data_IF_785603003016
#
_entry.id   IF_785603003016
#
_cell.length_a   1.000
_cell.length_b   1.000
_cell.length_c   1.000
_cell.angle_alpha   90.00
_cell.angle_beta   90.00
_cell.angle_gamma   90.00
#
_symmetry.space_group_name_H-M   'P 1'
#
loop_
_entity.id
_entity.type
_entity.pdbx_description
1 polymer ?
#
# COMPACT_ATOMS: atom_id res chain seq x y z
N UNK A 1 0.29 -15.46 4.77
CA UNK A 1 0.86 -14.82 5.77
C UNK A 1 2.33 -15.80 5.76
N UNK A 2 3.12 -15.22 6.00
CA UNK A 2 4.93 -16.39 6.12
C UNK A 2 4.83 -17.02 7.56
N UNK A 3 5.16 -18.47 7.41
CA UNK A 3 5.03 -19.19 8.47
C UNK A 3 5.96 -19.26 9.70
N UNK A 4 6.55 -18.32 9.41
CA UNK A 4 8.35 -17.48 9.86
C UNK A 4 8.45 -18.22 11.69
N UNK A 5 9.54 -18.58 11.86
CA UNK A 5 10.10 -18.69 13.58
C UNK A 5 10.01 -17.66 13.71
N UNK A 6 10.26 -17.24 14.78
CA UNK A 6 11.21 -15.60 15.27
C UNK A 6 12.90 -15.70 15.17
N UNK A 7 13.44 -17.01 14.79
CA UNK A 7 14.51 -17.44 14.58
C UNK A 7 14.84 -16.69 13.42
N UNK A 8 13.65 -17.62 12.14
CA UNK A 8 13.85 -17.04 10.64
C UNK A 8 14.06 -15.66 10.85
N UNK A 9 12.96 -15.20 11.31
CA UNK A 9 12.97 -13.40 11.05
C UNK A 9 13.83 -13.02 11.32
N UNK A 10 14.44 -13.13 12.84
CA UNK A 10 15.16 -12.30 13.26
C UNK A 10 17.19 -12.78 12.05
N UNK A 11 16.74 -13.45 11.67
CA UNK A 11 17.82 -14.31 10.35
C UNK A 11 17.69 -13.31 9.30
N UNK A 12 16.28 -13.19 9.09
CA UNK A 12 16.20 -12.22 7.73
C UNK A 12 16.44 -10.93 7.95
N UNK A 13 16.00 -10.53 9.01
CA UNK A 13 16.33 -9.13 9.54
C UNK A 13 18.28 -8.49 9.46
N UNK A 14 18.62 -10.11 10.10
CA UNK A 14 20.41 -9.78 10.17
C UNK A 14 20.78 -9.60 8.16
N UNK A 15 20.38 -10.00 7.71
CA UNK A 15 20.48 -9.56 6.25
C UNK A 15 20.35 -7.99 5.44
N UNK A 16 20.01 -7.44 6.54
CA UNK A 16 19.25 -5.42 6.10
C UNK A 16 20.01 -5.36 7.26
N UNK A 17 19.47 -5.48 8.28
CA UNK A 17 19.96 -4.40 9.55
C UNK A 17 21.19 -5.12 10.11
N UNK A 18 22.64 -4.06 10.56
CA UNK A 18 23.69 -4.57 11.55
C UNK A 18 23.20 -4.50 13.19
N UNK A 19 23.21 -5.00 13.99
CA UNK A 19 23.38 -5.42 15.26
C UNK A 19 21.85 -5.76 15.81
N UNK A 20 21.39 -4.58 16.87
CA UNK A 20 20.08 -4.43 17.59
C UNK A 20 19.37 -5.62 17.75
N UNK A 21 19.87 -6.63 18.30
CA UNK A 21 19.38 -7.97 18.57
C UNK A 21 17.80 -8.26 19.20
N UNK A 22 18.13 -7.29 20.04
CA UNK A 22 17.01 -7.21 21.34
C UNK A 22 15.36 -6.53 20.46
N UNK A 23 15.76 -5.75 19.60
CA UNK A 23 14.82 -5.08 18.85
C UNK A 23 14.06 -6.42 17.64
N UNK A 24 14.79 -6.92 16.92
CA UNK A 24 15.04 -7.87 16.07
C UNK A 24 13.95 -8.66 17.18
N UNK A 25 14.46 -9.39 17.95
CA UNK A 25 13.64 -10.44 18.86
C UNK A 25 12.07 -10.07 19.24
N UNK A 26 12.10 -8.78 19.46
CA UNK A 26 11.09 -7.82 19.60
C UNK A 26 10.32 -8.27 18.74
N UNK A 27 10.54 -7.47 17.46
CA UNK A 27 9.62 -7.72 16.74
C UNK A 27 8.86 -9.24 15.72
N UNK A 28 9.81 -9.65 16.10
CA UNK A 28 10.33 -11.31 15.45
C UNK A 28 8.90 -11.86 16.56
N UNK A 29 8.94 -11.23 17.78
CA UNK A 29 7.89 -12.23 18.65
C UNK A 29 6.43 -11.52 18.45
N UNK A 30 6.20 -10.26 18.01
CA UNK A 30 4.91 -9.80 17.75
C UNK A 30 4.29 -9.91 16.56
N UNK A 31 5.22 -10.51 15.51
CA UNK A 31 5.11 -10.99 14.46
C UNK A 31 4.40 -13.06 14.31
N UNK A 32 5.58 -13.58 15.71
CA UNK A 32 4.75 -14.77 15.57
C UNK A 32 3.60 -15.07 16.70
N UNK A 33 3.24 -13.89 17.16
CA UNK A 33 2.36 -14.12 18.24
C UNK A 33 0.93 -13.91 17.29
N UNK A 34 0.87 -12.71 16.43
CA UNK A 34 0.06 -12.82 15.29
C UNK A 34 -0.28 -13.96 14.25
N UNK A 35 0.61 -14.76 13.95
CA UNK A 35 0.06 -16.05 13.65
C UNK A 35 -0.25 -16.92 14.35
N UNK A 36 0.68 -16.90 15.77
CA UNK A 36 -0.64 -17.55 16.61
C UNK A 36 -2.15 -17.28 17.06
N UNK A 37 -2.30 -15.97 17.14
CA UNK A 37 -3.74 -15.23 16.91
C UNK A 37 -4.45 -16.45 16.10
N UNK A 38 -4.08 -16.07 15.05
CA UNK A 38 -4.88 -16.46 13.93
C UNK A 38 -5.02 -17.95 13.99
N UNK A 39 -4.55 -18.79 15.28
CA UNK A 39 -4.78 -20.54 15.48
C UNK A 39 -5.86 -20.30 15.80
N UNK A 40 -6.02 -19.66 16.93
CA UNK A 40 -6.83 -19.09 17.85
C UNK A 40 -8.82 -19.64 17.61
N UNK A 41 -9.52 -19.95 18.44
CA UNK A 41 -11.06 -19.90 17.89
C UNK A 41 -11.55 -18.50 17.98
N UNK A 42 -12.53 -18.39 16.93
CA UNK A 42 -13.19 -16.99 17.16
C UNK A 42 -13.66 -16.16 18.42
N UNK A 43 -13.88 -16.94 19.44
CA UNK A 43 -14.19 -16.38 21.06
C UNK A 43 -12.58 -15.73 21.45
N UNK A 44 -12.01 -16.60 20.92
CA UNK A 44 -10.43 -15.96 22.21
C UNK A 44 -10.06 -14.73 21.15
N UNK A 45 -9.99 -14.79 20.03
CA UNK A 45 -9.12 -13.72 18.97
C UNK A 45 -9.81 -12.53 19.27
N UNK A 46 -10.78 -12.44 19.75
CA UNK A 46 -11.55 -11.28 19.94
C UNK A 46 -10.85 -10.34 21.44
N UNK A 47 -10.17 -11.12 22.10
CA UNK A 47 -10.21 -10.85 23.78
C UNK A 47 -8.63 -10.71 23.75
N UNK A 48 -7.46 -11.05 22.42
CA UNK A 48 -5.81 -11.25 22.38
C UNK A 48 -5.66 -9.80 21.66
N UNK A 49 -5.38 -8.70 21.41
CA UNK A 49 -5.07 -7.88 21.46
C UNK A 49 -3.46 -7.68 20.96
N UNK A 50 -3.37 -7.10 19.75
CA UNK A 50 -1.93 -6.71 19.23
C UNK A 50 -0.50 -6.59 20.81
N UNK A 51 0.08 -6.84 20.22
CA UNK A 51 1.46 -6.72 21.51
C UNK A 51 2.15 -5.72 20.99
N UNK A 52 1.82 -4.23 21.11
CA UNK A 52 2.55 -3.41 20.40
C UNK A 52 3.88 -3.14 21.07
N UNK A 53 4.83 -2.46 19.79
CA UNK A 53 5.76 -2.07 20.89
C UNK A 53 6.30 -0.59 20.31
N UNK A 54 7.16 -0.05 21.96
CA UNK A 54 7.75 0.96 21.80
C UNK A 54 9.64 0.69 21.36
N UNK A 55 9.76 0.98 20.56
CA UNK A 55 11.35 1.23 20.49
C UNK A 55 12.17 2.84 20.93
N UNK A 56 13.05 2.39 21.48
CA UNK A 56 13.52 3.70 22.52
C UNK A 56 15.37 3.52 22.04
N UNK A 57 15.60 4.83 20.99
CA UNK A 57 17.09 4.96 21.55
C UNK A 57 17.58 5.97 19.76
N UNK A 58 18.29 6.43 19.67
CA UNK A 58 19.15 7.29 18.90
C UNK A 58 18.61 7.69 17.51
N UNK A 59 18.51 9.09 16.88
CA UNK A 59 18.48 8.51 15.78
C UNK A 59 19.36 8.01 14.93
N UNK A 60 19.17 7.04 13.80
CA UNK A 60 19.86 6.43 12.48
C UNK A 60 20.13 4.93 12.69
N UNK A 61 20.01 4.79 14.40
CA UNK A 61 20.03 3.19 14.83
C UNK A 61 19.70 2.03 14.24
N UNK A 62 18.56 2.77 13.62
CA UNK A 62 17.69 1.18 12.54
C UNK A 62 16.23 1.22 12.84
N UNK A 63 15.71 1.98 13.92
CA UNK A 63 14.31 1.66 14.35
C UNK A 63 13.44 1.88 13.21
N UNK A 64 12.91 2.52 12.32
CA UNK A 64 12.22 2.79 11.05
C UNK A 64 12.41 1.35 9.96
N UNK A 65 13.68 1.14 10.10
CA UNK A 65 14.50 -0.15 8.96
C UNK A 65 13.98 -1.38 9.18
N UNK A 66 14.12 -1.47 10.41
CA UNK A 66 14.10 -2.76 11.75
C UNK A 66 12.73 -2.86 10.80
N UNK A 67 11.09 -2.72 10.82
CA UNK A 67 9.88 -2.12 11.29
C UNK A 67 10.00 -2.26 9.20
N UNK A 68 10.43 -1.40 8.66
CA UNK A 68 10.13 -1.44 7.39
C UNK A 68 10.39 -2.78 6.43
N UNK A 69 11.56 -3.70 7.09
CA UNK A 69 12.01 -4.79 6.83
C UNK A 69 11.20 -5.62 7.31
N UNK A 70 10.31 -5.65 8.17
CA UNK A 70 9.64 -6.73 8.51
C UNK A 70 8.54 -6.54 7.73
N UNK A 71 7.72 -5.55 7.82
CA UNK A 71 6.50 -5.38 7.01
C UNK A 71 7.01 -5.71 5.30
N UNK A 72 7.96 -5.47 4.69
CA UNK A 72 8.28 -6.19 3.36
C UNK A 72 8.42 -8.03 3.44
N UNK A 73 8.84 -8.35 5.09
CA UNK A 73 9.39 -9.89 4.99
C UNK A 73 7.70 -10.17 5.23
N UNK A 74 6.66 -9.83 5.76
CA UNK A 74 5.35 -10.20 5.45
C UNK A 74 4.42 -10.09 4.73
N UNK A 75 4.60 -8.96 3.43
CA UNK A 75 4.14 -8.85 2.84
C UNK A 75 3.04 -8.04 3.76
N UNK A 76 3.29 -7.10 4.29
CA UNK A 76 2.31 -6.71 5.38
C UNK A 76 2.45 -4.63 4.55
N UNK A 77 0.73 -4.19 4.59
CA UNK A 77 0.58 -2.99 4.28
C UNK A 77 1.34 -1.96 5.54
N UNK A 78 2.33 -1.02 5.16
CA UNK A 78 3.25 -0.30 5.90
C UNK A 78 3.22 1.19 5.77
N UNK A 79 2.56 1.89 7.15
CA UNK A 79 2.79 3.18 7.07
C UNK A 79 3.66 3.89 7.84
N UNK A 80 4.37 4.71 7.90
CA UNK A 80 5.30 5.38 8.78
C UNK A 80 4.33 6.80 8.77
N UNK A 81 4.23 7.45 10.43
CA UNK A 81 3.73 8.68 10.62
C UNK A 81 4.70 9.32 11.68
N UNK A 82 5.03 10.81 11.53
CA UNK A 82 5.11 11.33 12.64
C UNK A 82 4.04 12.14 13.76
N UNK A 83 4.73 11.63 14.79
CA UNK A 83 3.58 11.91 16.19
C UNK A 83 3.65 13.10 16.13
N UNK A 84 4.63 14.46 15.84
CA UNK A 84 4.33 15.50 15.86
C UNK A 84 3.70 16.83 14.55
N UNK A 85 3.20 15.54 14.05
CA UNK A 85 2.23 16.30 13.02
C UNK A 85 0.76 16.87 13.35
N UNK A 86 0.58 15.93 14.47
CA UNK A 86 -0.85 16.35 14.93
C UNK A 86 -1.04 17.29 15.76
N UNK A 87 0.14 17.86 16.79
CA UNK A 87 0.12 18.72 17.79
C UNK A 87 -0.03 20.15 16.87
N UNK A 88 -0.23 20.25 16.13
CA UNK A 88 -0.90 22.06 15.12
C UNK A 88 -2.02 21.88 15.05
N UNK A 89 -2.39 23.33 15.58
CA UNK A 89 -3.67 23.35 15.81
C UNK A 89 -3.63 24.34 14.59
N UNK A 90 -4.00 24.08 13.58
CA UNK A 90 -3.61 25.25 11.87
C UNK A 90 -5.18 24.29 11.30
N UNK A 91 -5.70 24.94 10.68
CA UNK A 91 -6.95 24.90 9.56
C UNK A 91 -6.71 23.90 8.60
N UNK A 92 -7.28 22.63 8.86
CA UNK A 92 -7.05 21.82 7.75
C UNK A 92 -6.11 20.52 8.14
N UNK A 93 -5.94 20.29 9.52
CA UNK A 93 -5.20 19.88 10.60
C UNK A 93 -5.43 18.41 9.86
N UNK A 94 -4.72 17.01 9.76
CA UNK A 94 -5.15 15.91 9.68
C UNK A 94 -5.29 15.26 10.44
N UNK A 95 -5.97 14.67 10.41
CA UNK A 95 -7.05 13.90 11.69
C UNK A 95 -6.38 12.48 11.89
N UNK A 96 -6.07 12.01 12.93
CA UNK A 96 -5.45 10.80 13.52
C UNK A 96 -5.66 9.74 12.78
N UNK A 97 -6.48 9.45 12.08
CA UNK A 97 -7.53 8.71 11.63
C UNK A 97 -6.89 8.87 9.84
N UNK A 98 -6.53 9.82 9.82
CA UNK A 98 -5.36 9.88 8.17
C UNK A 98 -4.50 8.26 8.32
N UNK A 99 -4.21 8.03 9.44
CA UNK A 99 -2.56 7.24 9.23
C UNK A 99 -3.37 5.67 8.71
N UNK A 100 -4.74 5.81 9.30
CA UNK A 100 -5.42 4.49 8.86
C UNK A 100 -5.72 4.62 7.30
N UNK A 101 -6.41 5.68 6.70
CA UNK A 101 -6.69 6.33 5.25
C UNK A 101 -5.43 5.71 4.91
N UNK A 102 -4.35 6.01 4.97
CA UNK A 102 -3.14 5.93 4.17
C UNK A 102 -2.66 4.63 4.60
N UNK A 103 -2.65 3.60 5.38
CA UNK A 103 -2.74 2.45 5.73
C UNK A 103 -3.61 1.61 4.99
N UNK A 104 -4.78 1.86 4.31
CA UNK A 104 -5.53 1.13 3.60
C UNK A 104 -5.10 1.46 2.42
N UNK A 105 -4.65 3.20 1.64
CA UNK A 105 -4.12 2.95 0.38
C UNK A 105 -3.08 2.39 0.17
N UNK A 106 -2.11 2.03 1.27
CA UNK A 106 -1.08 1.38 0.75
C UNK A 106 -1.25 -0.36 0.80
N UNK A 107 -2.12 -0.57 1.44
CA UNK A 107 -2.78 -1.71 1.14
C UNK A 107 -3.42 -2.23 0.08
N UNK A 108 -4.43 -1.05 -0.12
CA UNK A 108 -5.01 -1.31 -2.18
C UNK A 108 -3.74 -1.73 -3.04
N UNK A 109 -2.51 -1.01 -2.75
CA UNK A 109 -1.74 -0.64 -3.98
C UNK A 109 -0.94 -2.48 -3.48
N UNK A 110 -0.79 -3.18 -2.41
CA UNK A 110 -0.04 -4.63 -2.21
C UNK A 110 -1.25 -5.36 -3.27
N UNK A 111 -2.69 -5.32 -2.58
CA UNK A 111 -3.35 -6.40 -3.55
C UNK A 111 -3.53 -5.84 -4.73
N UNK A 112 -3.57 -4.97 -5.12
CA UNK A 112 -3.89 -4.79 -6.61
C UNK A 112 -2.28 -5.51 -7.32
N UNK A 113 -1.15 -4.89 -6.63
CA UNK A 113 0.61 -5.55 -7.34
C UNK A 113 0.00 -7.13 -7.47
N UNK A 114 -0.64 -7.54 -6.50
CA UNK A 114 -0.80 -9.49 -6.64
C UNK A 114 -1.65 -9.88 -7.42
N UNK A 115 -2.49 -8.80 -7.59
CA UNK A 115 -3.62 -9.64 -8.19
C UNK A 115 -3.65 -8.57 -9.82
N UNK A 116 -2.70 -8.16 -10.33
CA UNK A 116 -2.17 -7.53 -11.92
C UNK A 116 -1.02 -9.02 -12.41
N UNK A 117 -0.43 -9.37 -11.56
CA UNK A 117 0.64 -10.32 -11.44
C UNK A 117 -0.09 -11.79 -11.87
N UNK A 118 -1.43 -12.05 -11.02
CA UNK A 118 -2.66 -13.16 -11.18
C UNK A 118 -2.91 -12.93 -12.36
N UNK A 119 -3.29 -11.80 -13.15
CA UNK A 119 -4.55 -12.09 -14.59
C UNK A 119 -3.17 -11.95 -15.37
N UNK A 120 -2.03 -11.58 -14.78
CA UNK A 120 -0.75 -11.01 -16.13
C UNK A 120 -1.11 -11.97 -17.51
N UNK A 121 -1.10 -13.69 -16.94
CA UNK A 121 -1.19 -14.58 -18.32
C UNK A 121 -2.23 -14.29 -18.81
N UNK A 122 -3.31 -14.30 -18.34
CA UNK A 122 -4.74 -14.31 -19.02
C UNK A 122 -5.00 -12.63 -19.85
N UNK A 123 -4.38 -11.51 -19.33
CA UNK A 123 -4.36 -10.41 -20.18
C UNK A 123 -3.27 -10.97 -21.13
N UNK A 124 -2.42 -11.46 -21.26
CA UNK A 124 -1.73 -11.73 -22.44
C UNK A 124 -2.39 -12.73 -23.30
N UNK A 125 -3.28 -13.38 -22.83
CA UNK A 125 -4.00 -13.77 -24.38
C UNK A 125 -4.46 -13.43 -24.84
N UNK A 126 -4.90 -12.50 -24.11
CA UNK A 126 -6.69 -11.39 -24.92
C UNK A 126 -5.59 -10.59 -25.64
N UNK A 127 -4.99 -10.26 -24.84
CA UNK A 127 -4.50 -9.06 -25.75
C UNK A 127 -3.53 -9.84 -27.35
N UNK A 128 -3.06 -10.95 -26.79
CA UNK A 128 -2.79 -11.96 -28.59
C UNK A 128 -3.91 -11.63 -29.81
N UNK A 129 -5.32 -12.52 -29.38
CA UNK A 129 -6.84 -12.48 -30.08
C UNK A 129 -6.96 -10.88 -30.40
N UNK A 130 -6.93 -9.36 -29.32
CA UNK A 130 -7.19 -8.45 -29.52
C UNK A 130 -6.39 -7.56 -30.80
N UNK A 131 -4.67 -7.65 -30.47
CA UNK A 131 -4.33 -7.87 -31.80
C UNK A 131 -3.87 -8.49 -33.22
N UNK A 132 -4.47 -9.80 -32.71
CA UNK A 132 -5.11 -10.72 -34.13
C UNK A 132 -6.01 -9.77 -34.69
N UNK A 133 -6.98 -9.48 -33.96
CA UNK A 133 -8.36 -8.82 -34.34
C UNK A 133 -8.31 -7.42 -35.18
N UNK A 134 -6.86 -6.49 -34.80
CA UNK A 134 -6.70 -5.40 -35.73
C UNK A 134 -6.12 -5.69 -36.86
N UNK A 135 -5.07 -6.72 -36.72
CA UNK A 135 -4.33 -7.10 -37.67
C UNK A 135 -5.34 -7.81 -38.92
N UNK A 136 -5.95 -8.51 -38.20
CA UNK A 136 -7.14 -9.68 -39.30
C UNK A 136 -8.25 -8.97 -38.85
N UNK A 137 -9.10 -7.38 -39.80
CA UNK A 137 -9.99 -6.98 -39.86
C UNK A 137 -11.02 -8.46 -39.64
N UNK A 138 -12.00 -8.54 -39.53
CA UNK A 138 -13.19 -9.85 -40.15
C UNK A 138 -14.02 -8.70 -40.61
N UNK A 139 -13.90 -9.30 -42.02
CA UNK A 139 -15.30 -8.12 -42.75
C UNK A 139 -16.42 -8.27 -41.86
N UNK A 140 -17.23 -7.38 -41.78
CA UNK A 140 -18.57 -6.91 -41.24
C UNK A 140 -19.40 -8.27 -41.06
N UNK A 141 -19.48 -9.32 -39.97
CA UNK A 141 -20.57 -10.46 -40.00
C UNK A 141 -21.98 -10.09 -40.54
N UNK A 142 -22.34 -8.83 -39.90
CA UNK A 142 -23.93 -8.31 -39.78
C UNK A 142 -24.74 -8.64 -41.75
N UNK A 143 -23.89 -8.73 -42.62
CA UNK A 143 -24.76 -8.90 -44.35
C UNK A 143 -23.72 -9.87 -44.72
N UNK A 144 -23.42 -10.57 -44.51
CA UNK A 144 -22.83 -12.22 -45.70
C UNK A 144 -23.55 -13.25 -45.14
N UNK A 145 -23.69 -13.77 -45.91
CA UNK A 145 -24.30 -15.34 -45.84
C UNK A 145 -23.39 -16.45 -45.37
N UNK A 146 -23.31 -17.01 -44.57
CA UNK A 146 -22.45 -18.14 -43.92
C UNK A 146 -22.12 -18.99 -45.04
N UNK A 147 -21.16 -18.62 -45.76
CA UNK A 147 -20.06 -19.56 -46.30
C UNK A 147 -19.03 -20.23 -45.85
N UNK A 148 -19.46 -21.32 -45.26
CA UNK A 148 -18.62 -22.59 -44.41
C UNK A 148 -16.92 -22.18 -44.86
N UNK A 149 -16.74 -22.10 -46.48
CA UNK A 149 -15.38 -21.77 -47.12
C UNK A 149 -14.84 -20.61 -46.50
N UNK A 150 -15.19 -19.69 -46.19
CA UNK A 150 -14.76 -18.69 -46.05
C UNK A 150 -14.72 -18.53 -44.72
N UNK A 151 -15.44 -18.73 -43.42
CA UNK A 151 -14.81 -18.93 -42.30
C UNK A 151 -13.82 -20.07 -41.97
N UNK A 152 -14.09 -21.07 -42.79
CA UNK A 152 -12.47 -21.97 -42.83
C UNK A 152 -11.28 -21.37 -43.26
N UNK A 153 -11.47 -20.65 -44.02
CA UNK A 153 -10.27 -19.75 -44.38
C UNK A 153 -9.84 -19.11 -43.66
N UNK A 154 -10.59 -17.27 -42.68
CA UNK A 154 -10.41 -16.71 -42.04
C UNK A 154 -9.70 -17.76 -40.28
N UNK A 155 -10.02 -18.28 -40.28
CA UNK A 155 -9.44 -19.33 -39.69
C UNK A 155 -8.13 -19.89 -39.59
N UNK A 156 -8.08 -20.29 -40.65
CA UNK A 156 -6.41 -20.87 -40.88
C UNK A 156 -5.71 -19.64 -41.21
N UNK A 157 -6.01 -18.33 -41.47
CA UNK A 157 -5.21 -17.41 -41.53
C UNK A 157 -4.44 -16.72 -40.05
N UNK A 158 -5.67 -16.65 -39.24
CA UNK A 158 -5.87 -16.51 -38.10
C UNK A 158 -4.95 -16.95 -37.23
N UNK A 159 -4.69 -18.30 -37.02
CA UNK A 159 -3.62 -19.59 -36.65
C UNK A 159 -2.36 -19.25 -37.37
N UNK A 160 -2.07 -19.07 -38.87
CA UNK A 160 -1.02 -18.54 -38.90
C UNK A 160 -0.21 -17.18 -38.61
N UNK A 161 -1.43 -16.62 -38.85
CA UNK A 161 -0.65 -14.87 -37.75
C UNK A 161 -0.60 -14.98 -36.57
N UNK A 162 -1.31 -15.79 -35.49
CA UNK A 162 -1.18 -15.89 -34.10
C UNK A 162 0.72 -16.47 -34.25
N UNK A 163 0.69 -17.49 -35.28
CA UNK A 163 2.40 -17.89 -34.98
C UNK A 163 3.44 -16.81 -35.16
N UNK A 164 3.18 -15.98 -36.46
CA UNK A 164 3.58 -15.24 -36.87
C UNK A 164 4.16 -13.80 -35.71
N UNK A 165 2.68 -13.88 -35.22
CA UNK A 165 2.45 -12.82 -33.73
C UNK A 165 3.36 -13.38 -32.57
N UNK A 166 3.47 -14.43 -32.37
CA UNK A 166 3.97 -15.15 -30.99
C UNK A 166 6.01 -14.91 -31.81
N UNK A 167 6.25 -15.51 -32.96
CA UNK A 167 7.67 -15.29 -33.62
C UNK A 167 8.04 -13.70 -33.40
N UNK A 168 7.69 -12.61 -33.29
CA UNK A 168 7.39 -11.23 -33.49
C UNK A 168 7.92 -10.39 -34.67
N UNK A 169 7.27 -11.30 -35.63
CA UNK A 169 7.72 -11.52 -37.34
C UNK A 169 6.34 -9.82 -37.52
N UNK A 170 5.59 -9.70 -36.72
CA UNK A 170 4.58 -9.04 -36.94
C UNK A 170 4.73 -7.43 -36.49
N UNK A 171 6.15 -7.24 -35.47
CA UNK A 171 6.11 -6.09 -34.35
C UNK A 171 6.21 -4.47 -35.13
N UNK A 172 6.53 -4.33 -36.94
CA UNK A 172 6.76 -3.48 -37.27
C UNK A 172 5.36 -2.93 -38.34
N UNK A 173 4.80 -3.72 -38.07
CA UNK A 173 3.27 -3.53 -38.45
C UNK A 173 2.63 -2.07 -38.10
N UNK A 174 1.76 -1.51 -38.43
CA UNK A 174 0.92 -0.69 -38.36
C UNK A 174 -0.36 -1.08 -37.59
N UNK A 175 -1.11 -0.63 -36.58
CA UNK A 175 -2.37 -0.83 -36.06
C UNK A 175 -3.02 0.33 -35.33
N UNK A 176 -4.44 0.44 -36.10
CA UNK A 176 -5.27 1.65 -34.89
C UNK A 176 -5.81 1.14 -34.07
N UNK A 177 -5.25 1.68 -32.82
CA UNK A 177 -5.99 1.11 -31.71
C UNK A 177 -6.42 2.52 -31.17
N UNK A 178 -7.97 2.51 -30.49
CA UNK A 178 -8.74 3.14 -29.70
C UNK A 178 -8.22 3.21 -28.50
N UNK A 179 -7.93 4.52 -27.89
CA UNK A 179 -7.03 4.72 -26.82
C UNK A 179 -8.05 6.15 -25.95
N UNK A 180 -8.67 5.57 -24.57
CA UNK A 180 -9.26 6.30 -24.13
C UNK A 180 -7.68 7.48 -23.68
N UNK A 181 -8.09 8.55 -23.63
CA UNK A 181 -7.49 9.61 -23.13
C UNK A 181 -8.03 10.48 -22.46
N UNK A 182 -7.70 10.73 -21.17
CA UNK A 182 -8.39 11.85 -20.27
C UNK A 182 -7.57 12.98 -20.35
N UNK A 183 -8.80 14.18 -21.32
CA UNK A 183 -8.46 15.73 -21.02
C UNK A 183 -8.50 16.04 -19.74
N UNK A 184 -7.76 16.72 -18.97
CA UNK A 184 -7.41 17.25 -17.71
C UNK A 184 -7.76 18.69 -19.11
N UNK A 185 -8.70 19.46 -18.42
CA UNK A 185 -8.73 20.67 -19.32
C UNK A 185 -8.47 22.28 -17.95
N UNK A 186 -7.18 21.56 -18.20
CA UNK A 186 -5.97 21.98 -17.54
C UNK A 186 -5.87 23.99 -17.30
N UNK A 187 -6.44 24.50 -19.02
CA UNK A 187 -6.34 25.64 -19.51
C UNK A 187 -7.48 26.47 -19.16
N UNK A 188 -8.62 25.92 -18.84
CA UNK A 188 -9.90 26.38 -18.70
C UNK A 188 -9.97 26.89 -17.06
N UNK A 189 -9.06 25.65 -16.36
CA UNK A 189 -9.40 25.72 -14.98
C UNK A 189 -8.60 26.95 -14.00
N UNK A 190 -7.39 27.22 -14.75
CA UNK A 190 -6.51 27.69 -14.33
C UNK A 190 -7.54 29.73 -14.35
N UNK A 191 -7.90 29.48 -15.56
CA UNK A 191 -8.88 31.00 -15.40
C UNK A 191 -9.75 31.09 -14.53
N UNK A 192 -10.73 30.04 -13.61
CA UNK A 192 -11.49 30.49 -12.65
C UNK A 192 -11.34 30.45 -11.54
N UNK A 193 -9.84 30.63 -10.75
CA UNK A 193 -9.13 31.03 -9.52
C UNK A 193 -9.74 29.64 -8.72
N UNK A 194 -9.95 28.42 -9.16
CA UNK A 194 -10.43 26.97 -9.00
C UNK A 194 -8.85 26.16 -7.85
N UNK A 195 -8.08 26.73 -7.57
CA UNK A 195 -7.42 26.19 -6.96
C UNK A 195 -7.45 26.18 -5.21
N UNK A 196 -8.95 26.46 -5.40
CA UNK A 196 -9.91 26.99 -3.75
C UNK A 196 -10.83 25.71 -3.95
N UNK A 197 -11.03 24.77 -4.27
CA UNK A 197 -12.19 23.87 -4.34
C UNK A 197 -11.82 22.41 -3.44
N UNK A 198 -12.54 22.37 -2.70
CA UNK A 198 -12.64 21.20 -1.82
C UNK A 198 -12.63 19.75 -2.62
N UNK A 199 -11.72 19.04 -2.12
CA UNK A 199 -11.23 17.89 -2.74
C UNK A 199 -12.24 16.84 -3.04
N UNK A 200 -13.42 16.83 -2.07
CA UNK A 200 -15.02 15.71 -2.65
C UNK A 200 -15.57 16.49 -3.92
N UNK A 201 -15.26 17.74 -4.52
CA UNK A 201 -16.10 18.60 -5.43
C UNK A 201 -14.69 18.31 -6.56
N UNK A 202 -13.78 18.26 -7.04
CA UNK A 202 -13.04 18.03 -7.46
C UNK A 202 -12.69 16.23 -8.23
N UNK A 203 -13.20 15.44 -7.25
CA UNK A 203 -13.99 13.60 -7.46
C UNK A 203 -14.85 13.76 -8.29
N UNK A 204 -15.85 14.72 -7.84
CA UNK A 204 -17.08 14.84 -8.63
C UNK A 204 -16.79 15.30 -10.11
N UNK A 205 -16.08 16.34 -10.31
CA UNK A 205 -15.99 17.26 -11.87
C UNK A 205 -14.84 15.70 -12.39
N UNK A 206 -14.15 15.01 -11.89
CA UNK A 206 -13.67 13.96 -13.01
C UNK A 206 -14.48 12.79 -13.20
N UNK A 207 -15.73 12.53 -12.53
CA UNK A 207 -16.49 11.70 -13.05
C UNK A 207 -17.35 12.69 -14.42
N UNK A 208 -17.46 13.64 -14.53
CA UNK A 208 -18.28 14.75 -15.20
C UNK A 208 -17.99 14.93 -16.57
N UNK A 209 -16.21 14.81 -16.91
CA UNK A 209 -15.38 14.90 -17.57
C UNK A 209 -15.91 13.79 -18.68
N UNK A 210 -16.11 14.37 -19.87
CA UNK A 210 -16.47 13.13 -20.86
C UNK A 210 -15.36 12.49 -21.17
N UNK A 211 -14.86 10.62 -21.36
CA UNK A 211 -14.04 10.60 -21.78
C UNK A 211 -13.96 10.05 -23.48
N UNK A 212 -12.86 11.20 -24.54
CA UNK A 212 -12.86 11.37 -25.31
C UNK A 212 -12.16 9.90 -26.19
N UNK A 213 -12.66 9.25 -26.80
CA UNK A 213 -11.69 8.18 -27.79
C UNK A 213 -10.98 8.43 -28.50
N UNK A 214 -9.67 8.42 -28.68
CA UNK A 214 -9.11 9.04 -30.45
C UNK A 214 -8.39 8.01 -30.84
N UNK A 215 -8.41 7.73 -31.73
CA UNK A 215 -7.80 6.50 -32.97
C UNK A 215 -6.47 7.16 -32.66
N UNK A 216 -5.31 6.01 -32.59
CA UNK A 216 -3.68 6.32 -32.89
C UNK A 216 -3.43 5.15 -33.85
N UNK A 217 -2.54 5.57 -35.01
CA UNK A 217 -1.80 4.47 -35.29
C UNK A 217 -0.38 4.51 -34.40
N UNK A 218 -0.62 3.03 -34.33
CA UNK A 218 0.97 3.11 -32.93
C UNK A 218 1.40 0.66 -34.05
N UNK A 219 3.14 1.11 -33.98
CA UNK A 219 3.18 -0.26 -34.60
C UNK A 219 2.68 -1.72 -33.22
N UNK A 220 3.00 -2.76 -33.79
CA UNK A 220 2.36 -3.98 -33.19
C UNK A 220 3.51 -3.94 -31.45
N UNK A 221 4.63 -3.82 -31.90
CA UNK A 221 4.92 -3.65 -30.78
C UNK A 221 4.32 -2.56 -29.59
N UNK A 222 4.25 -1.29 -29.82
CA UNK A 222 4.11 -0.46 -29.01
C UNK A 222 2.54 -0.87 -28.67
N UNK A 223 1.25 -1.00 -29.51
CA UNK A 223 0.22 -2.05 -29.06
C UNK A 223 0.29 -2.50 -28.11
N UNK A 224 1.26 -3.35 -28.35
CA UNK A 224 0.99 -4.78 -27.36
C UNK A 224 1.10 -4.25 -26.04
N UNK A 225 1.73 -3.47 -25.76
CA UNK A 225 2.25 -2.93 -24.38
C UNK A 225 0.63 -2.15 -23.66
N UNK A 226 0.05 -1.29 -24.51
CA UNK A 226 -1.13 -0.64 -24.09
C UNK A 226 -1.95 -1.29 -24.22
N UNK A 227 -2.18 -2.23 -25.31
CA UNK A 227 -3.27 -3.56 -25.38
C UNK A 227 -3.24 -4.30 -23.43
N UNK A 228 -1.95 -4.74 -23.77
CA UNK A 228 -1.47 -5.78 -22.35
C UNK A 228 -2.22 -5.22 -20.83
N UNK A 229 -1.96 -3.72 -20.49
CA UNK A 229 -2.41 -2.79 -19.76
C UNK A 229 -4.44 -2.81 -19.59
N UNK A 230 -4.46 -2.02 -20.97
CA UNK A 230 -5.82 -2.20 -20.45
C UNK A 230 -6.86 -3.60 -20.71
N UNK A 231 -6.61 -4.51 -20.70
CA UNK A 231 -6.82 -6.24 -20.97
C UNK A 231 -6.18 -6.28 -19.27
N UNK A 232 -5.38 -5.92 -18.67
CA UNK A 232 -5.16 -6.13 -16.90
C UNK A 232 -6.05 -5.39 -16.59
N UNK A 233 -6.58 -4.17 -16.84
CA UNK A 233 -7.32 -3.22 -15.69
C UNK A 233 -8.51 -3.60 -16.06
N UNK A 234 -8.94 -4.13 -17.23
CA UNK A 234 -10.16 -4.49 -17.62
C UNK A 234 -10.61 -5.87 -17.14
N UNK A 235 -9.59 -6.81 -16.22
CA UNK A 235 -9.49 -7.92 -15.59
C UNK A 235 -9.75 -7.96 -14.23
N UNK A 236 -9.29 -7.17 -13.74
CA UNK A 236 -9.45 -6.27 -12.55
C UNK A 236 -10.84 -6.18 -11.86
N UNK A 237 -11.31 -6.55 -10.69
CA UNK A 237 -12.40 -6.16 -10.10
C UNK A 237 -11.54 -5.45 -8.65
N UNK A 238 -12.30 -4.08 -8.80
CA UNK A 238 -12.53 -2.95 -7.90
C UNK A 238 -12.99 -3.53 -6.69
N UNK A 239 -14.39 -3.80 -6.73
CA UNK A 239 -14.50 -4.30 -5.39
C UNK A 239 -13.86 -5.13 -4.31
N UNK A 240 -14.11 -6.60 -5.37
CA UNK A 240 -12.72 -7.74 -4.54
C UNK A 240 -11.46 -7.55 -4.05
N UNK A 241 -10.59 -6.06 -4.81
CA UNK A 241 -9.50 -5.59 -4.70
C UNK A 241 -10.25 -4.57 -3.15
N UNK A 242 -11.15 -3.83 -2.75
CA UNK A 242 -11.22 -3.06 -1.97
C UNK A 242 -11.30 -4.06 -0.52
N UNK A 243 -12.40 -4.99 -0.75
CA UNK A 243 -12.76 -6.13 -0.07
C UNK A 243 -11.42 -6.55 0.99
N UNK A 244 -10.38 -7.54 0.13
CA UNK A 244 -9.39 -7.57 0.27
C UNK A 244 -8.31 -6.59 0.78
N UNK A 245 -8.14 -5.45 0.16
CA UNK A 245 -7.37 -4.36 0.82
C UNK A 245 -7.79 -4.12 2.51
N UNK A 246 -9.27 -4.09 2.83
CA UNK A 246 -9.51 -3.66 3.98
C UNK A 246 -9.15 -4.56 4.81
N UNK A 247 -9.17 -6.30 4.70
CA UNK A 247 -9.06 -7.18 5.31
C UNK A 247 -7.79 -7.37 5.74
N UNK A 248 -6.55 -7.47 4.49
CA UNK A 248 -5.17 -6.97 4.57
C UNK A 248 -4.98 -6.24 5.83
N UNK A 249 -5.60 -4.91 5.79
CA UNK A 249 -5.37 -3.66 6.68
C UNK A 249 -5.34 -4.30 8.03
N UNK A 250 -6.77 -4.50 8.17
CA UNK A 250 -7.21 -5.14 9.69
C UNK A 250 -5.98 -5.92 10.39
N UNK A 251 -6.13 -6.87 9.40
CA UNK A 251 -5.32 -8.34 9.59
C UNK A 251 -4.04 -7.90 10.29
N UNK A 252 -3.01 -7.47 9.14
CA UNK A 252 -1.95 -7.58 8.81
C UNK A 252 -0.93 -5.64 9.02
N UNK A 253 -1.98 -5.01 8.64
CA UNK A 253 -1.36 -3.18 9.26
C UNK A 253 -0.16 -3.26 10.07
N UNK A 254 0.83 -2.51 9.73
CA UNK A 254 1.96 -2.25 10.65
C UNK A 254 1.53 -0.61 10.65
N UNK A 255 1.53 0.14 11.31
CA UNK A 255 1.13 1.56 12.00
C UNK A 255 3.53 2.08 12.56
N UNK A 256 3.81 2.57 12.14
CA UNK A 256 4.85 3.20 12.85
C UNK A 256 4.84 4.52 13.27
N UNK A 257 4.76 5.05 14.38
CA UNK A 257 4.80 6.18 14.79
C UNK A 257 5.84 6.66 15.43
N UNK A 258 6.78 7.51 14.50
CA UNK A 258 7.63 7.85 14.88
C UNK A 258 7.79 9.36 16.10
N UNK A 259 8.31 9.71 16.74
CA UNK A 259 8.65 10.86 17.40
C UNK A 259 7.73 10.73 18.46
N UNK A 260 7.17 9.67 19.27
CA UNK A 260 6.43 9.73 19.87
C UNK A 260 6.92 10.24 21.53
N UNK A 261 7.90 10.24 21.46
CA UNK A 261 8.91 11.33 22.96
C UNK A 261 8.35 12.89 22.92
N UNK A 262 8.31 13.45 21.67
CA UNK A 262 7.73 14.63 21.57
C UNK A 262 6.74 15.22 21.73
N UNK A 263 5.59 14.51 21.78
CA UNK A 263 4.39 14.49 22.42
C UNK A 263 4.22 14.02 23.79
N UNK A 264 5.20 13.64 24.51
CA UNK A 264 5.04 13.13 25.78
C UNK A 264 5.20 14.89 26.47
N UNK A 265 4.83 14.37 28.03
CA UNK A 265 4.78 16.07 29.01
C UNK A 265 6.09 15.90 29.37
N UNK A 266 6.81 17.02 28.85
CA UNK A 266 7.71 17.37 29.45
C UNK A 266 8.14 18.88 30.24
N UNK A 267 8.10 18.72 31.51
CA UNK A 267 7.28 19.08 32.54
C UNK A 267 8.15 20.95 32.66
N UNK A 268 8.62 21.60 31.51
CA UNK A 268 8.44 22.68 31.71
C UNK A 268 8.05 24.16 30.37
N UNK A 269 6.97 23.19 29.80
CA UNK A 269 6.31 24.07 28.72
C UNK A 269 5.26 25.02 29.31
N UNK A 270 4.75 25.67 28.09
CA UNK A 270 3.72 26.97 28.33
C UNK A 270 2.23 25.65 28.79
N UNK A 271 1.47 26.63 29.37
CA UNK A 271 0.14 25.08 29.59
C UNK A 271 -1.12 25.38 28.32
N UNK A 272 -0.22 25.88 27.34
CA UNK A 272 -1.53 25.51 26.14
C UNK A 272 0.10 24.47 25.07
N UNK A 273 0.57 24.56 25.36
CA UNK A 273 1.55 23.20 24.74
C UNK A 273 1.26 22.12 25.29
N UNK A 274 1.36 22.11 26.84
CA UNK A 274 0.67 20.63 27.28
C UNK A 274 -0.91 20.31 27.30
N UNK A 275 -1.75 20.92 26.37
CA UNK A 275 -2.83 20.79 26.37
C UNK A 275 -3.12 19.80 24.91
N UNK A 276 -2.44 20.52 24.28
CA UNK A 276 -2.21 19.92 22.51
C UNK A 276 -1.09 18.94 22.37
N UNK A 277 0.01 18.53 23.15
CA UNK A 277 0.71 17.40 23.35
C UNK A 277 -0.48 15.91 23.56
N UNK A 278 -0.95 16.48 25.34
CA UNK A 278 -2.16 15.92 25.30
C UNK A 278 -2.68 15.11 24.51
N UNK A 279 -3.59 16.14 23.73
CA UNK A 279 -4.84 15.91 23.63
C UNK A 279 -4.07 14.83 22.04
N UNK A 280 -3.14 15.24 21.45
CA UNK A 280 -2.46 13.85 20.66
C UNK A 280 -2.92 12.80 20.98
N UNK A 281 -2.01 12.69 22.32
CA UNK A 281 -2.12 11.10 22.91
C UNK A 281 -3.58 10.92 22.99
N UNK A 282 -4.52 11.21 23.40
CA UNK A 282 -5.88 10.91 23.42
C UNK A 282 -6.56 10.81 22.17
N UNK A 283 -6.67 11.15 21.29
CA UNK A 283 -6.67 11.09 20.03
C UNK A 283 -6.07 9.95 19.44
N UNK A 284 -5.25 9.70 19.38
CA UNK A 284 -4.30 7.97 19.29
C UNK A 284 -4.74 7.47 19.89
N UNK A 285 -5.55 7.33 21.60
CA UNK A 285 -6.05 5.88 21.85
C UNK A 285 -6.80 5.55 21.25
N UNK A 286 -8.03 5.66 20.72
CA UNK A 286 -9.35 5.08 20.23
C UNK A 286 -8.56 4.31 18.83
N UNK A 287 -7.46 4.83 18.75
CA UNK A 287 -7.17 4.08 17.22
C UNK A 287 -6.55 2.76 17.72
N UNK A 288 -5.33 3.01 18.41
CA UNK A 288 -4.63 1.60 19.15
C UNK A 288 -5.72 0.68 19.99
N UNK A 289 -6.66 1.27 20.64
CA UNK A 289 -7.49 0.31 21.52
C UNK A 289 -8.53 -0.32 20.75
N UNK A 290 -8.90 0.04 18.90
CA UNK A 290 -9.23 -0.35 18.70
C UNK A 290 -10.98 -0.07 18.11
N UNK A 291 -10.71 1.25 17.06
CA UNK A 291 -12.08 1.48 16.65
C UNK A 291 -12.33 1.44 15.38
N UNK A 292 -13.49 2.02 14.92
CA UNK A 292 -13.89 1.49 13.26
C UNK A 292 -13.55 3.07 13.02
N UNK A 293 -12.17 3.32 11.57
CA UNK A 293 -12.42 4.64 10.76
C UNK A 293 -13.04 4.41 9.26
N UNK A 294 -13.58 5.49 9.07
CA UNK A 294 -14.83 5.32 8.05
C UNK A 294 -13.44 5.74 6.45
N UNK A 295 -13.19 4.76 5.62
CA UNK A 295 -12.64 5.51 4.41
C UNK A 295 -13.37 5.25 2.94
N UNK A 296 -12.72 6.10 1.84
CA UNK A 296 -13.65 5.86 0.78
C UNK A 296 -13.10 4.90 0.30
N UNK A 297 -12.95 3.44 0.87
CA UNK A 297 -12.87 2.34 0.32
C UNK A 297 -13.81 1.15 1.26
N UNK A 298 -14.50 1.89 2.03
CA UNK A 298 -14.94 0.95 3.03
C UNK A 298 -14.54 1.30 4.89
N UNK A 299 -15.36 0.95 5.83
CA UNK A 299 -14.69 1.27 6.76
C UNK A 299 -13.97 0.03 7.38
N UNK A 300 -12.84 0.73 8.48
CA UNK A 300 -11.69 -0.32 8.94
C UNK A 300 -11.78 -0.46 10.39
N UNK A 301 -11.12 -1.63 10.61
CA UNK A 301 -11.15 -1.81 12.25
C UNK A 301 -9.76 -1.93 12.47
N UNK A 302 -8.97 -1.13 13.49
CA UNK A 302 -7.96 -0.95 13.74
C UNK A 302 -7.83 -2.23 15.02
N UNK A 303 -8.59 -2.83 15.96
CA UNK A 303 -8.25 -3.66 16.57
C UNK A 303 -6.76 -4.51 16.51
N UNK A 304 -6.56 -4.89 15.49
CA UNK A 304 -5.51 -5.97 15.16
C UNK A 304 -4.38 -5.27 14.20
N UNK A 305 -4.43 -3.92 13.81
CA UNK A 305 -3.75 -3.51 13.61
C UNK A 305 -2.01 -3.58 14.76
N UNK A 306 -1.04 -3.63 14.16
CA UNK A 306 0.46 -3.17 14.84
C UNK A 306 0.54 -2.28 15.14
N UNK A 307 1.00 -1.40 15.95
CA UNK A 307 1.45 -0.22 16.59
C UNK A 307 3.19 -0.22 17.10
N UNK A 308 3.96 -0.04 16.30
CA UNK A 308 5.13 0.21 16.44
C UNK A 308 5.67 1.70 16.84
N UNK A 309 5.60 2.47 18.46
CA UNK A 309 5.83 3.91 18.27
C UNK A 309 7.63 3.89 18.26
N UNK A 310 8.24 4.52 18.40
CA UNK A 310 9.65 5.07 18.35
C UNK A 310 9.96 6.35 18.81
N UNK A 311 11.06 7.07 19.40
CA UNK A 311 11.36 8.04 19.84
C UNK A 311 12.86 8.01 20.25
N UNK A 312 13.59 8.76 20.68
CA UNK A 312 14.75 9.15 21.27
C UNK A 312 14.26 9.41 23.00
N UNK A 313 14.15 10.03 23.56
CA UNK A 313 13.40 9.54 24.77
C UNK A 313 14.72 10.14 25.73
N UNK A 314 15.08 11.47 24.98
CA UNK A 314 16.38 12.02 25.90
C UNK A 314 15.77 13.07 26.83
N UNK A 315 14.77 13.71 26.63
CA UNK A 315 14.31 14.56 27.50
C UNK A 315 12.85 14.23 28.23
N UNK A 316 12.53 12.84 27.70
CA UNK A 316 11.07 12.26 28.38
C UNK A 316 11.29 10.78 28.15
N UNK A 317 10.35 10.13 29.20
CA UNK A 317 10.55 8.79 29.60
C UNK A 317 9.43 7.81 28.81
N UNK A 318 9.50 6.80 28.51
CA UNK A 318 7.90 6.19 28.29
C UNK A 318 6.88 6.21 29.45
N UNK A 319 7.70 6.22 30.90
CA UNK A 319 6.48 6.56 31.50
C UNK A 319 5.92 7.96 31.68
N UNK A 320 5.87 9.09 30.85
CA UNK A 320 5.61 10.00 30.10
C UNK A 320 4.51 10.29 29.98
N UNK A 321 3.93 9.22 29.25
CA UNK A 321 2.81 8.72 28.77
C UNK A 321 1.58 9.13 29.13
N UNK A 322 0.62 9.12 28.59
CA UNK A 322 -0.63 8.58 29.54
C UNK A 322 -0.78 7.22 29.76
N UNK A 323 -1.13 7.07 31.20
CA UNK A 323 -1.27 5.58 31.83
C UNK A 323 -2.18 4.59 30.51
N UNK A 324 -3.19 4.89 30.04
CA UNK A 324 -4.10 4.37 29.26
C UNK A 324 -3.00 3.86 28.19
N UNK A 325 -2.25 4.92 27.15
CA UNK A 325 -1.63 4.40 26.14
C UNK A 325 -0.23 3.75 26.74
N UNK A 326 0.29 3.77 27.63
CA UNK A 326 1.35 2.89 28.52
C UNK A 326 0.93 1.63 28.29
N UNK A 327 -0.43 1.23 28.74
CA UNK A 327 -0.78 -0.18 28.97
C UNK A 327 -1.12 -0.81 27.34
N UNK A 328 -1.16 -0.24 26.40
CA UNK A 328 -1.37 -0.36 24.50
C UNK A 328 -0.37 -0.53 24.16
N UNK A 329 1.23 -0.29 25.05
CA UNK A 329 2.41 -0.70 24.47
C UNK A 329 3.30 -1.68 25.44
N UNK A 330 2.82 -2.90 25.66
CA UNK A 330 3.62 -3.57 26.58
C UNK A 330 5.23 -4.26 26.24
N UNK A 331 5.27 -3.88 25.15
CA UNK A 331 6.40 -4.37 24.60
C UNK A 331 7.63 -3.39 24.62
N UNK A 332 8.73 -3.08 25.02
CA UNK A 332 9.83 -1.84 25.13
C UNK A 332 11.26 -2.31 25.31
N UNK A 333 11.52 -1.70 24.10
CA UNK A 333 13.31 -2.27 23.38
C UNK A 333 13.80 -1.10 22.76
N UNK A 334 14.94 -1.13 23.91
CA UNK A 334 15.57 0.02 23.48
C UNK A 334 16.86 -0.69 22.55
N UNK A 335 17.55 0.15 21.31
CA UNK A 335 18.28 0.19 20.30
C UNK A 335 19.65 1.00 20.95
N UNK A 336 21.04 0.13 20.62
CA UNK A 336 21.48 0.67 21.16
C UNK A 336 22.81 1.82 20.22
N UNK A 337 23.60 2.36 20.53
CA UNK A 337 24.33 3.32 19.59
C UNK A 337 25.08 2.56 18.99
N UNK A 338 24.88 2.73 17.51
CA UNK A 338 26.09 1.88 16.23
C UNK A 338 27.54 2.55 17.04
N UNK A 339 28.53 1.27 16.78
CA UNK A 339 29.80 1.69 17.17
C UNK A 339 30.65 1.99 15.43
N UNK A 340 32.02 2.10 15.69
CA UNK A 340 32.78 1.97 14.40
C UNK A 340 32.47 0.66 13.99
N UNK A 341 32.94 -0.63 14.72
CA UNK A 341 32.41 -1.44 13.92
C UNK A 341 31.25 -2.00 13.44
N UNK A 342 30.34 -1.75 13.88
CA UNK A 342 28.60 -1.34 13.11
C UNK A 342 28.99 -0.64 12.14
N UNK A 343 29.44 0.64 12.17
CA UNK A 343 29.46 1.18 10.44
C UNK A 343 30.24 0.66 9.58
N UNK A 344 31.60 -0.03 9.87
CA UNK A 344 32.18 -0.63 8.95
C UNK A 344 31.33 -1.92 8.44
N UNK A 345 30.31 -2.34 8.82
CA UNK A 345 29.83 -3.79 8.68
C UNK A 345 28.34 -3.33 7.82
N UNK A 346 28.06 -1.95 8.16
CA UNK A 346 26.84 -1.66 7.13
C UNK A 346 27.13 -1.31 6.06
N UNK A 347 28.59 -0.68 5.83
CA UNK A 347 29.06 -0.81 4.30
C UNK A 347 29.68 -2.05 3.82
N UNK A 348 29.79 -3.02 4.64
CA UNK A 348 30.34 -3.92 3.86
C UNK A 348 29.85 -5.21 4.18
N UNK A 349 28.54 -5.50 4.60
CA UNK A 349 27.33 -6.56 4.89
C UNK A 349 26.48 -6.50 4.09
N UNK A 350 26.09 -7.30 2.58
CA UNK A 350 25.08 -7.18 1.79
C UNK A 350 23.54 -6.63 2.28
#
# INVERSE_FOLDING_TARGET
MSELTPREVVARLDEYIVGQADAKRAVAIALRNRWRWKQLSPDIRREVTPKNIIMIGPTGVGKTEITRRLAQLTQAPFVKVEATKYTEVGYYGRDVESMIRDLVEASIQLVQAGQRDDVLPRAQTRTEERLLDLLIPSEDRRHAPADKEAEARHVRTREKFREMLRAGELEDREVELRIEQRRAPVQIMAGMGMDQMDVDLQGMFDKLIPRQTHHRKLTVAEARDVVVEQEIEALLDRDAINEEAIRLAEESGILFIDELDKICDAGEGSRKDHVSRHGVQRDLLPIVEGTTVQTRYGNVSTEHILFIAAGAFHSSRPSDLMPELQGRFPIRVELHDLTREDFLRILTEP
#
